data_IF_655677069362
#
_entry.id   IF_655677069362
#
_cell.length_a   1.000
_cell.length_b   1.000
_cell.length_c   1.000
_cell.angle_alpha   90.00
_cell.angle_beta   90.00
_cell.angle_gamma   90.00
#
_symmetry.space_group_name_H-M   'P 1'
#
loop_
_entity.id
_entity.type
_entity.pdbx_description
1 polymer ?
#
# COMPACT_ATOMS: atom_id res chain seq x y z
N UNK A 1 -22.74 -2.45 16.01
CA UNK A 1 -20.97 -2.42 16.29
C UNK A 1 -20.54 -1.66 15.79
N UNK A 2 -19.71 -0.98 17.15
CA UNK A 2 -19.02 0.31 17.31
C UNK A 2 -17.25 0.10 17.79
N UNK A 3 -17.43 -1.23 18.42
CA UNK A 3 -15.86 -1.13 18.51
C UNK A 3 -15.53 -3.07 18.52
N UNK A 4 -14.15 -3.10 18.18
CA UNK A 4 -14.21 -4.50 18.15
C UNK A 4 -14.47 -5.41 19.32
N UNK A 5 -14.89 -4.97 21.17
CA UNK A 5 -15.28 -5.81 21.51
C UNK A 5 -17.05 -6.28 21.11
N UNK A 6 -17.45 -5.25 20.66
CA UNK A 6 -19.05 -5.97 19.71
C UNK A 6 -18.76 -7.00 18.74
N UNK A 7 -17.41 -7.41 18.40
CA UNK A 7 -17.73 -8.73 17.47
C UNK A 7 -17.43 -9.92 18.38
N UNK A 8 -17.45 -10.24 19.67
CA UNK A 8 -17.13 -11.18 20.10
C UNK A 8 -17.86 -12.25 19.46
N UNK A 9 -17.52 -13.84 18.87
CA UNK A 9 -18.66 -14.99 18.63
C UNK A 9 -18.68 -14.24 16.98
N UNK A 10 -18.06 -13.31 16.12
CA UNK A 10 -18.26 -12.95 15.07
C UNK A 10 -17.44 -13.93 13.80
N UNK A 11 -17.81 -13.95 12.76
CA UNK A 11 -17.16 -14.76 11.55
C UNK A 11 -16.43 -13.51 10.76
N UNK A 12 -15.12 -13.57 10.51
CA UNK A 12 -14.36 -12.83 10.52
C UNK A 12 -13.55 -13.18 9.00
N UNK A 13 -13.67 -12.93 8.17
CA UNK A 13 -13.20 -13.19 6.77
C UNK A 13 -11.63 -12.75 6.25
N UNK A 14 -10.66 -13.65 6.35
CA UNK A 14 -9.29 -13.19 6.68
C UNK A 14 -8.80 -13.90 5.39
N UNK A 15 -7.64 -13.70 5.00
CA UNK A 15 -6.80 -13.65 4.09
C UNK A 15 -5.56 -15.17 4.32
N UNK A 16 -5.37 -16.21 4.38
CA UNK A 16 -4.22 -17.31 4.68
C UNK A 16 -3.12 -16.46 4.56
N UNK A 17 -1.81 -16.74 5.30
CA UNK A 17 -0.64 -16.45 5.57
C UNK A 17 0.01 -14.91 5.86
N UNK A 18 -1.56 -14.46 5.94
CA UNK A 18 -1.15 -12.58 5.89
C UNK A 18 -0.62 -12.33 7.64
N UNK A 19 0.16 -11.05 7.70
CA UNK A 19 0.32 -10.10 8.97
C UNK A 19 -1.34 -10.04 9.03
N UNK A 20 -2.42 -9.94 8.71
CA UNK A 20 -3.98 -9.37 9.17
C UNK A 20 -4.65 -10.83 10.08
N UNK A 21 -4.09 -12.11 9.35
CA UNK A 21 -4.70 -13.17 9.91
C UNK A 21 -4.02 -13.21 11.30
N UNK A 22 -2.56 -12.97 11.37
CA UNK A 22 -2.10 -13.23 12.65
C UNK A 22 -2.55 -12.49 13.34
N UNK A 23 -2.43 -11.41 13.42
CA UNK A 23 -3.11 -9.77 13.86
C UNK A 23 -4.33 -10.01 14.94
N UNK A 24 -5.52 -10.72 13.77
CA UNK A 24 -7.00 -10.66 14.24
C UNK A 24 -7.15 -11.67 15.93
N UNK A 25 -6.35 -12.51 15.14
CA UNK A 25 -5.81 -14.02 16.37
C UNK A 25 -5.39 -13.21 17.75
N UNK A 26 -4.07 -12.38 17.89
CA UNK A 26 -3.89 -11.56 18.57
C UNK A 26 -4.59 -10.51 19.36
N UNK A 27 -4.83 -10.16 18.53
CA UNK A 27 -6.50 -8.95 19.27
C UNK A 27 -7.45 -9.61 19.65
N UNK A 28 -7.84 -10.45 19.21
CA UNK A 28 -9.55 -11.26 19.41
C UNK A 28 -8.76 -11.91 21.23
N UNK A 29 -7.53 -12.87 20.91
CA UNK A 29 -7.25 -13.48 22.41
C UNK A 29 -6.75 -12.34 23.61
N UNK A 30 -6.04 -11.09 23.07
CA UNK A 30 -5.75 -10.27 24.12
C UNK A 30 -6.83 -9.88 24.60
N UNK A 31 -7.80 -9.77 24.16
CA UNK A 31 -9.59 -9.30 24.80
C UNK A 31 -10.31 -10.33 24.96
N UNK A 32 -10.11 -11.55 25.25
CA UNK A 32 -11.11 -12.44 25.89
C UNK A 32 -12.03 -12.89 24.81
N UNK A 33 -11.77 -12.47 23.59
CA UNK A 33 -12.67 -12.34 22.45
C UNK A 33 -12.83 -13.87 21.75
N UNK A 34 -13.94 -14.47 21.46
CA UNK A 34 -13.90 -15.48 20.48
C UNK A 34 -14.20 -15.17 18.96
N UNK A 35 -13.84 -16.12 17.91
CA UNK A 35 -14.04 -15.59 16.12
C UNK A 35 -14.54 -16.80 15.30
N UNK A 36 -15.16 -16.88 14.50
CA UNK A 36 -15.13 -17.90 13.50
C UNK A 36 -14.29 -17.72 12.37
N UNK A 37 -12.85 -17.98 11.69
CA UNK A 37 -12.41 -17.25 10.78
C UNK A 37 -12.48 -18.31 9.75
N UNK A 38 -13.00 -17.32 8.58
CA UNK A 38 -13.31 -17.68 7.15
C UNK A 38 -12.10 -17.07 6.55
N UNK A 39 -11.35 -18.51 6.13
CA UNK A 39 -9.91 -17.97 5.26
C UNK A 39 -10.15 -17.90 3.61
N UNK A 40 -9.67 -17.17 2.98
CA UNK A 40 -10.02 -17.03 1.53
C UNK A 40 -8.98 -16.17 0.92
N UNK A 41 -8.01 -17.23 0.11
CA UNK A 41 -6.97 -16.78 -0.43
C UNK A 41 -7.28 -15.51 -1.97
N UNK A 42 -8.46 -15.80 -2.59
CA UNK A 42 -8.60 -14.84 -3.62
C UNK A 42 -9.36 -13.81 -3.01
N UNK A 43 -8.48 -12.38 -3.51
CA UNK A 43 -9.21 -11.08 -3.00
C UNK A 43 -10.82 -11.06 -3.95
N UNK A 44 -11.30 -11.31 -4.59
CA UNK A 44 -12.72 -11.23 -5.35
C UNK A 44 -13.75 -11.77 -4.72
N UNK A 45 -13.13 -13.20 -3.98
CA UNK A 45 -14.00 -14.32 -3.16
C UNK A 45 -13.97 -13.68 -2.11
N UNK A 46 -12.96 -13.39 -1.28
CA UNK A 46 -12.52 -12.82 -0.24
C UNK A 46 -13.60 -11.16 0.09
N UNK A 47 -13.67 -10.52 -0.57
CA UNK A 47 -15.22 -9.29 -0.95
C UNK A 47 -15.90 -9.69 -0.76
N UNK A 48 -16.43 -10.36 -2.23
CA UNK A 48 -17.57 -11.26 -2.22
C UNK A 48 -18.31 -12.44 -0.52
N UNK A 49 -17.41 -12.89 -0.17
CA UNK A 49 -18.20 -13.58 0.97
C UNK A 49 -18.62 -12.73 2.19
N UNK A 50 -18.12 -11.61 2.21
CA UNK A 50 -18.31 -10.46 2.90
C UNK A 50 -19.68 -9.79 2.65
N UNK A 51 -19.58 -9.02 1.47
CA UNK A 51 -20.69 -8.57 0.67
C UNK A 51 -21.97 -9.56 0.73
N UNK A 52 -22.09 -10.72 0.84
CA UNK A 52 -23.04 -11.80 0.34
C UNK A 52 -23.25 -11.99 2.02
N UNK A 53 -22.78 -11.70 2.84
CA UNK A 53 -23.22 -11.93 4.86
C UNK A 53 -22.61 -13.42 5.01
N UNK A 54 -21.59 -14.62 4.42
CA UNK A 54 -20.86 -15.21 4.69
C UNK A 54 -19.93 -14.90 5.72
N UNK A 55 -19.56 -13.58 5.98
CA UNK A 55 -18.75 -13.02 7.34
C UNK A 55 -19.72 -11.61 8.15
N UNK A 56 -19.40 -11.95 8.58
CA UNK A 56 -19.81 -10.56 9.67
C UNK A 56 -18.87 -9.31 9.37
N UNK A 57 -17.67 -9.45 9.87
CA UNK A 57 -16.38 -8.97 9.27
C UNK A 57 -15.88 -9.04 8.62
N UNK A 58 -15.17 -7.94 7.24
CA UNK A 58 -13.93 -8.09 7.03
C UNK A 58 -12.67 -7.51 7.00
N UNK A 59 -11.23 -8.28 7.53
CA UNK A 59 -10.30 -7.59 8.20
C UNK A 59 -9.50 -7.16 7.19
N UNK A 60 -8.58 -6.40 7.23
CA UNK A 60 -7.74 -5.81 5.74
C UNK A 60 -6.81 -4.47 6.51
N UNK A 61 -5.56 -4.50 6.12
CA UNK A 61 -5.14 -2.91 6.28
C UNK A 61 -5.80 -1.53 6.02
N UNK A 62 -5.97 -0.78 7.01
CA UNK A 62 -6.83 0.36 6.76
C UNK A 62 -7.03 1.39 5.52
N UNK A 63 -5.76 1.18 4.75
CA UNK A 63 -6.07 1.90 3.26
C UNK A 63 -6.56 0.84 2.32
N UNK A 64 -6.81 -0.02 2.93
CA UNK A 64 -7.76 -1.11 1.54
C UNK A 64 -9.36 -0.96 1.77
N UNK A 65 -9.95 -0.99 3.17
CA UNK A 65 -10.96 -0.84 3.37
C UNK A 65 -11.77 0.60 3.04
N UNK A 66 -11.53 1.17 2.62
CA UNK A 66 -11.95 2.72 1.66
C UNK A 66 -12.65 2.07 0.02
N UNK A 67 -11.59 1.42 -0.27
CA UNK A 67 -11.80 0.82 -1.69
C UNK A 67 -13.13 0.10 -1.64
N UNK A 68 -12.85 -1.13 -0.63
CA UNK A 68 -14.06 -2.02 -0.43
C UNK A 68 -15.29 -1.20 -0.17
N UNK A 69 -15.08 -0.42 0.20
CA UNK A 69 -16.49 0.27 1.01
C UNK A 69 -17.25 0.98 0.12
N UNK A 70 -16.59 1.71 -0.72
CA UNK A 70 -16.87 3.01 -1.95
C UNK A 70 -17.19 2.11 -3.26
N UNK A 71 -16.17 1.06 -3.73
CA UNK A 71 -16.17 0.72 -4.72
C UNK A 71 -16.73 -0.68 -5.36
N UNK A 72 -16.55 -1.53 -4.03
CA UNK A 72 -17.21 -2.59 -4.24
C UNK A 72 -18.59 -3.28 -3.60
N UNK A 73 -18.70 -2.29 -2.12
CA UNK A 73 -20.36 -2.44 -1.91
C UNK A 73 -21.37 -1.78 -2.52
N UNK A 74 -22.79 -2.04 -2.96
CA UNK A 74 -23.73 -1.83 -3.69
C UNK A 74 -24.00 -0.33 -2.64
N UNK A 75 -24.17 -0.74 -1.44
CA UNK A 75 -24.92 0.44 -0.43
C UNK A 75 -23.55 0.69 0.83
N UNK A 76 -22.76 1.59 0.02
CA UNK A 76 -21.20 2.31 0.78
C UNK A 76 -21.43 2.97 2.62
N UNK A 77 -22.99 3.28 2.34
CA UNK A 77 -23.37 3.50 3.70
C UNK A 77 -23.96 2.44 4.95
N UNK A 78 -24.39 1.36 3.95
CA UNK A 78 -24.46 -0.03 4.98
C UNK A 78 -23.56 -0.48 5.87
N UNK A 79 -22.08 -0.05 4.89
CA UNK A 79 -20.82 -0.66 5.80
C UNK A 79 -20.09 0.70 6.98
N UNK A 80 -19.46 0.37 7.83
CA UNK A 80 -18.99 0.60 8.96
C UNK A 80 -17.43 0.65 8.97
N UNK A 81 -16.26 1.38 8.81
CA UNK A 81 -14.91 0.69 9.04
C UNK A 81 -14.80 1.34 10.71
N UNK A 82 -14.29 0.33 11.26
CA UNK A 82 -13.93 0.55 12.79
C UNK A 82 -13.29 1.59 13.05
N UNK A 83 -13.45 2.21 13.84
CA UNK A 83 -12.59 3.32 13.79
C UNK A 83 -10.87 2.76 15.00
N UNK A 84 -9.87 2.96 14.82
CA UNK A 84 -8.66 2.82 15.55
C UNK A 84 -8.21 2.09 14.70
N UNK A 85 -6.48 2.27 15.33
CA UNK A 85 -5.44 1.24 14.56
C UNK A 85 -4.96 -0.04 15.12
N UNK A 86 -5.30 -1.13 14.72
CA UNK A 86 -4.70 -2.40 15.56
C UNK A 86 -4.01 -3.29 14.87
N UNK A 87 -3.08 -2.54 13.96
CA UNK A 87 -1.74 -3.17 13.39
C UNK A 87 -0.95 -2.00 13.07
N UNK A 88 0.43 -2.12 12.77
CA UNK A 88 1.13 -1.60 12.15
C UNK A 88 1.69 -2.38 10.94
N UNK A 89 1.23 -2.18 9.63
CA UNK A 89 1.58 -2.40 8.33
C UNK A 89 2.24 -1.67 7.13
N UNK A 90 3.33 -1.52 7.77
CA UNK A 90 3.98 -0.46 5.99
C UNK A 90 4.23 -1.16 5.34
N UNK A 91 3.65 -0.53 4.62
CA UNK A 91 4.06 -1.03 2.70
C UNK A 91 4.80 -1.06 2.49
N UNK A 92 5.81 -2.22 2.00
CA UNK A 92 7.05 -1.76 1.05
C UNK A 92 7.38 -2.48 -0.23
N UNK A 93 8.21 -2.55 -0.99
CA UNK A 93 8.49 -3.15 -1.82
C UNK A 93 9.62 -4.03 -1.51
N UNK A 94 8.79 -5.01 -1.43
CA UNK A 94 10.05 -6.43 -1.11
C UNK A 94 10.48 -6.99 -2.44
N UNK A 95 11.95 -7.26 -2.40
CA UNK A 95 12.86 -7.94 -3.11
C UNK A 95 13.66 -9.10 -2.18
N UNK A 96 14.45 -10.03 -3.56
CA UNK A 96 14.81 -11.05 -3.28
C UNK A 96 15.94 -10.72 -2.58
N UNK A 97 16.87 -11.46 -1.35
CA UNK A 97 18.41 -11.11 -0.77
C UNK A 97 19.32 -11.49 -1.68
N UNK A 98 20.41 -10.82 -1.68
CA UNK A 98 21.08 -11.14 -2.41
C UNK A 98 21.80 -10.66 -3.68
N UNK A 99 20.98 -9.59 -3.85
CA UNK A 99 20.57 -8.85 -5.49
C UNK A 99 20.83 -7.26 -4.54
N UNK A 100 21.63 -6.84 -4.29
CA UNK A 100 21.88 -5.61 -3.98
C UNK A 100 21.35 -4.46 -5.03
N UNK A 101 21.74 -4.59 -6.45
CA UNK A 101 21.68 -3.40 -7.56
C UNK A 101 19.90 -3.46 -7.75
N UNK A 102 19.31 -4.66 -7.74
CA UNK A 102 18.03 -4.33 -7.69
C UNK A 102 17.36 -3.78 -6.37
N UNK A 103 17.74 -3.83 -5.05
CA UNK A 103 17.16 -3.33 -4.04
C UNK A 103 17.51 -2.33 -4.16
N UNK A 104 18.89 -1.58 -4.74
CA UNK A 104 19.17 -0.15 -5.04
C UNK A 104 18.09 0.69 -5.83
N UNK A 105 18.09 0.05 -7.05
CA UNK A 105 17.25 1.02 -7.91
C UNK A 105 16.07 0.65 -7.41
N UNK A 106 14.91 -0.68 -7.05
CA UNK A 106 13.48 -0.19 -6.16
C UNK A 106 13.42 0.68 -4.99
N UNK A 107 14.35 0.52 -4.23
CA UNK A 107 14.77 1.77 -3.28
C UNK A 107 14.57 3.20 -3.72
N UNK A 108 15.36 3.61 -4.57
CA UNK A 108 15.48 4.64 -5.57
C UNK A 108 14.33 5.42 -6.15
N UNK A 109 13.88 4.19 -6.69
CA UNK A 109 12.60 4.23 -7.60
C UNK A 109 11.35 5.11 -6.26
N UNK A 110 11.60 4.29 -5.19
CA UNK A 110 10.55 5.07 -4.47
C UNK A 110 10.56 6.61 -3.65
N UNK A 111 11.88 6.49 -3.82
CA UNK A 111 12.54 7.77 -3.25
C UNK A 111 12.63 8.78 -4.32
N UNK A 112 12.89 8.79 -5.67
CA UNK A 112 12.77 9.46 -6.36
C UNK A 112 11.24 10.05 -6.62
N UNK A 113 10.12 9.29 -6.97
CA UNK A 113 9.08 10.03 -6.65
C UNK A 113 8.51 11.06 -5.08
N UNK A 114 9.26 10.92 -4.27
CA UNK A 114 8.99 11.23 -3.12
C UNK A 114 9.64 12.55 -2.91
N UNK A 115 11.12 13.06 -3.85
CA UNK A 115 11.57 14.08 -4.30
C UNK A 115 11.11 14.59 -5.13
N UNK A 116 10.29 14.04 -6.31
CA UNK A 116 9.59 15.03 -7.60
C UNK A 116 8.46 15.32 -7.17
N UNK A 117 7.48 14.74 -6.21
CA UNK A 117 6.93 15.40 -5.38
C UNK A 117 7.13 16.32 -3.89
N UNK A 118 7.71 16.49 -3.46
CA UNK A 118 8.29 17.66 -2.69
C UNK A 118 9.12 18.84 -3.68
N UNK A 119 9.74 18.65 -4.98
CA UNK A 119 9.81 19.82 -5.74
C UNK A 119 9.35 20.23 -6.57
N UNK A 120 7.54 19.67 -6.16
CA UNK A 120 6.96 20.10 -7.01
C UNK A 120 6.70 19.76 -9.23
N UNK A 121 7.21 18.63 -8.71
CA UNK A 121 7.49 17.81 -10.76
C UNK A 121 7.59 17.33 -10.90
N UNK A 122 6.24 17.21 -11.59
CA UNK A 122 5.27 15.60 -11.89
C UNK A 122 5.53 15.25 -13.76
N UNK A 123 4.84 14.84 -13.89
CA UNK A 123 4.19 14.27 -15.48
C UNK A 123 3.72 15.25 -16.62
N UNK A 124 3.04 16.67 -15.68
CA UNK A 124 2.56 17.58 -16.99
C UNK A 124 3.89 18.93 -16.92
N UNK A 125 5.02 19.10 -15.68
CA UNK A 125 6.00 19.77 -15.95
C UNK A 125 7.55 19.45 -15.86
N UNK A 126 7.46 17.78 -16.31
CA UNK A 126 9.38 17.56 -16.33
C UNK A 126 9.76 17.76 -17.39
N UNK A 127 9.05 17.97 -18.04
CA UNK A 127 10.14 18.79 -19.53
C UNK A 127 11.03 19.35 -19.45
N UNK A 128 9.86 20.73 -18.80
CA UNK A 128 10.20 21.94 -18.97
C UNK A 128 11.47 21.83 -17.66
N UNK A 129 11.09 20.76 -16.75
CA UNK A 129 12.17 21.29 -15.34
C UNK A 129 13.69 20.76 -16.26
N UNK A 130 13.56 20.29 -17.11
CA UNK A 130 15.13 19.91 -18.08
C UNK A 130 15.94 20.95 -17.48
N UNK A 131 15.42 21.89 -17.67
CA UNK A 131 16.10 23.32 -18.57
C UNK A 131 16.04 23.88 -17.02
N UNK A 132 15.92 23.45 -16.01
CA UNK A 132 16.27 23.90 -14.64
C UNK A 132 17.68 23.79 -14.30
N UNK A 133 18.02 25.19 -13.77
CA UNK A 133 19.33 25.40 -12.92
C UNK A 133 19.73 25.33 -10.96
N UNK A 134 18.44 24.54 -11.06
CA UNK A 134 18.94 23.85 -9.79
C UNK A 134 19.05 22.83 -9.71
N UNK A 135 20.19 22.55 -9.06
CA UNK A 135 21.25 21.70 -8.67
C UNK A 135 20.80 20.58 -8.59
N UNK A 136 19.59 20.43 -7.41
CA UNK A 136 18.81 19.60 -7.24
C UNK A 136 17.85 18.93 -8.37
N UNK A 137 17.48 19.65 -8.57
CA UNK A 137 16.36 19.28 -10.07
C UNK A 137 17.28 18.71 -10.95
N UNK A 138 18.25 19.29 -11.53
CA UNK A 138 19.21 18.65 -12.30
C UNK A 138 19.88 17.20 -11.91
N UNK A 139 20.21 16.68 -11.01
CA UNK A 139 20.47 15.81 -10.00
C UNK A 139 19.17 14.50 -10.40
N UNK A 140 18.28 15.31 -9.41
CA UNK A 140 16.59 14.36 -10.10
C UNK A 140 16.77 13.61 -11.68
N UNK A 141 16.53 14.53 -12.41
CA UNK A 141 16.19 14.47 -14.01
C UNK A 141 17.65 13.96 -14.48
N UNK A 142 18.74 13.64 -13.67
CA UNK A 142 20.07 13.61 -14.44
C UNK A 142 20.36 14.05 -15.86
N UNK A 143 20.62 15.44 -15.39
CA UNK A 143 20.80 16.39 -16.20
C UNK A 143 22.67 17.00 -15.61
N UNK A 144 22.57 16.69 -14.70
CA UNK A 144 24.04 16.62 -14.11
C UNK A 144 24.52 15.19 -13.29
N UNK A 145 25.61 14.71 -12.83
CA UNK A 145 25.88 13.77 -12.29
C UNK A 145 25.85 12.17 -13.69
N UNK A 146 26.10 11.46 -12.41
CA UNK A 146 26.38 10.34 -13.16
C UNK A 146 25.57 9.02 -11.94
N UNK A 147 24.40 9.64 -11.19
CA UNK A 147 23.60 8.59 -10.56
C UNK A 147 22.96 7.43 -11.35
N UNK A 148 22.15 7.63 -12.46
CA UNK A 148 21.60 6.38 -13.20
C UNK A 148 22.75 5.29 -13.70
N UNK A 149 23.90 5.69 -13.90
CA UNK A 149 25.18 4.49 -14.10
C UNK A 149 25.39 4.20 -12.84
N UNK A 150 25.39 4.80 -11.65
CA UNK A 150 26.28 4.18 -10.87
C UNK A 150 24.57 3.29 -10.34
N UNK A 151 23.66 3.18 -10.50
CA UNK A 151 22.66 2.40 -10.50
C UNK A 151 22.62 1.22 -11.29
N UNK A 152 23.08 1.48 -12.46
CA UNK A 152 23.52 0.54 -13.80
C UNK A 152 22.24 1.12 -14.47
N UNK A 153 21.40 2.04 -15.12
CA UNK A 153 20.56 2.50 -15.71
C UNK A 153 21.02 3.77 -16.42
N UNK A 154 19.90 4.28 -17.10
CA UNK A 154 20.40 5.69 -17.93
C UNK A 154 19.89 6.43 -17.13
N UNK A 155 21.23 7.70 -17.45
CA UNK A 155 20.86 9.04 -16.30
C UNK A 155 19.35 9.48 -16.13
N UNK A 156 18.50 9.78 -17.23
CA UNK A 156 17.24 9.94 -17.36
C UNK A 156 16.58 8.79 -16.18
N UNK A 157 16.59 8.21 -15.66
CA UNK A 157 16.11 7.34 -15.21
C UNK A 157 14.51 7.77 -14.31
N UNK A 158 14.81 8.62 -13.33
CA UNK A 158 13.99 9.25 -12.18
C UNK A 158 13.17 10.35 -13.41
N UNK A 159 13.82 10.69 -14.53
CA UNK A 159 13.07 11.78 -15.66
C UNK A 159 11.78 10.97 -16.04
N UNK A 160 12.46 9.58 -16.48
CA UNK A 160 11.13 8.38 -17.49
C UNK A 160 10.38 8.19 -16.41
N UNK A 161 10.69 7.79 -15.37
CA UNK A 161 9.89 7.71 -13.82
C UNK A 161 8.33 8.38 -14.21
N UNK A 162 9.07 9.77 -13.65
CA UNK A 162 8.23 10.80 -13.54
C UNK A 162 6.87 11.10 -14.50
N UNK A 163 7.89 11.28 -15.94
CA UNK A 163 7.18 11.20 -17.00
C UNK A 163 5.82 10.04 -17.17
N UNK A 164 6.51 9.23 -17.07
CA UNK A 164 5.32 8.27 -17.12
C UNK A 164 4.52 7.49 -16.07
N UNK A 165 4.44 7.77 -14.64
CA UNK A 165 3.63 7.60 -13.40
C UNK A 165 3.90 8.77 -12.15
N UNK A 166 4.20 9.74 -13.02
CA UNK A 166 3.78 10.94 -11.44
C UNK A 166 4.67 11.91 -11.61
#
# INVERSE_FOLDING_TARGET
VKTVEDLDGATVCITPGSSTERNVAQIFASRNLHYTPVVIENNKEYVAAYLSGRCDVIARDKVALPGVRTFDAEKPADHVILPGIYSKEPLAMAVRQGDDQWYDIVKWVVYATFNAEEMEIGQQNVDSKLKSTDPDVQALLGTTGDYGQKLGLNNQWAYNLIKQVG
#
